data_IF_467587190564
#
_entry.id   IF_467587190564
#
_cell.length_a   1.000
_cell.length_b   1.000
_cell.length_c   1.000
_cell.angle_alpha   90.00
_cell.angle_beta   90.00
_cell.angle_gamma   90.00
#
_symmetry.space_group_name_H-M   'P 1'
#
loop_
_entity.id
_entity.type
_entity.pdbx_description
1 polymer ?
#
# COMPACT_ATOMS: atom_id res chain seq x y z
N UNK A 1 -55.84 -19.92 49.59
CA UNK A 1 -55.18 -20.16 47.92
C UNK A 1 -53.33 -20.17 48.26
N UNK A 2 -52.94 -21.41 47.59
CA UNK A 2 -51.68 -21.29 47.72
C UNK A 2 -50.95 -20.88 46.11
N UNK A 3 -50.07 -20.19 46.31
CA UNK A 3 -49.17 -19.82 44.88
C UNK A 3 -48.06 -19.89 45.49
N UNK A 4 -46.88 -20.86 45.04
CA UNK A 4 -45.45 -21.25 45.45
C UNK A 4 -44.45 -19.78 45.19
N UNK A 5 -43.94 -19.44 46.06
CA UNK A 5 -42.55 -18.23 45.92
C UNK A 5 -41.54 -19.13 46.23
N UNK A 6 -41.37 -20.28 46.57
CA UNK A 6 -40.28 -20.79 47.06
C UNK A 6 -39.07 -21.29 45.91
N UNK A 7 -40.02 -21.84 44.69
CA UNK A 7 -39.49 -22.28 43.42
C UNK A 7 -38.53 -21.31 42.36
N UNK A 8 -38.95 -20.11 42.45
CA UNK A 8 -38.28 -19.12 41.88
C UNK A 8 -37.37 -18.58 41.89
N UNK A 9 -36.65 -18.55 43.16
CA UNK A 9 -35.84 -18.03 43.65
C UNK A 9 -34.44 -19.26 43.60
N UNK A 10 -34.68 -20.62 43.71
CA UNK A 10 -33.74 -21.76 43.38
C UNK A 10 -33.58 -21.80 41.57
N UNK A 11 -34.87 -21.58 41.40
CA UNK A 11 -34.14 -21.37 39.63
C UNK A 11 -33.00 -20.06 39.08
N UNK A 12 -33.53 -19.10 39.60
CA UNK A 12 -32.60 -17.84 40.07
C UNK A 12 -30.95 -17.96 40.35
N UNK A 13 -31.51 -18.87 41.45
CA UNK A 13 -30.04 -19.17 41.80
C UNK A 13 -28.98 -20.27 40.73
N UNK A 14 -29.75 -21.30 40.89
CA UNK A 14 -29.11 -22.36 39.93
C UNK A 14 -28.94 -21.36 38.54
N UNK A 15 -29.52 -20.88 37.49
CA UNK A 15 -29.18 -20.18 36.66
C UNK A 15 -27.79 -19.26 36.51
N UNK A 16 -27.73 -18.58 37.85
CA UNK A 16 -26.65 -18.04 38.36
C UNK A 16 -25.32 -18.72 38.17
N UNK A 17 -25.44 -19.93 38.94
CA UNK A 17 -24.33 -20.43 39.30
C UNK A 17 -23.85 -21.38 37.89
N UNK A 18 -25.18 -21.81 37.22
CA UNK A 18 -24.64 -22.37 35.22
C UNK A 18 -23.80 -20.61 34.23
N UNK A 19 -24.64 -19.96 34.61
CA UNK A 19 -23.72 -18.45 34.17
C UNK A 19 -22.61 -18.48 34.29
N UNK A 20 -21.90 -18.57 35.81
CA UNK A 20 -20.67 -18.47 36.32
C UNK A 20 -20.04 -20.07 35.85
N UNK A 21 -20.13 -21.20 35.36
CA UNK A 21 -19.80 -22.28 35.42
C UNK A 21 -19.35 -22.44 34.20
N UNK A 22 -19.50 -21.41 33.21
CA UNK A 22 -19.50 -21.59 31.98
C UNK A 22 -18.26 -20.47 31.29
N UNK A 23 -17.40 -19.79 32.06
CA UNK A 23 -16.19 -19.26 31.92
C UNK A 23 -15.08 -20.24 31.94
N UNK A 24 -15.13 -21.34 30.95
CA UNK A 24 -14.11 -22.10 31.08
C UNK A 24 -13.10 -20.93 30.19
N UNK A 25 -12.06 -20.23 30.76
CA UNK A 25 -11.12 -19.62 30.46
C UNK A 25 -9.87 -20.57 29.67
N UNK A 26 -10.77 -21.23 28.63
CA UNK A 26 -9.58 -21.16 27.47
C UNK A 26 -8.36 -20.01 27.70
N UNK A 27 -7.34 -20.15 28.35
CA UNK A 27 -6.26 -19.26 28.36
C UNK A 27 -6.16 -19.60 26.78
N UNK A 28 -6.37 -19.06 25.66
CA UNK A 28 -5.37 -19.14 24.21
C UNK A 28 -4.31 -18.07 25.15
N UNK A 29 -3.16 -19.32 24.92
CA UNK A 29 -1.66 -19.00 25.03
C UNK A 29 -1.42 -18.54 23.29
N UNK A 30 -1.81 -16.92 23.69
CA UNK A 30 -1.38 -16.47 21.99
C UNK A 30 -0.06 -16.79 22.04
N UNK A 31 0.96 -17.89 21.16
CA UNK A 31 1.74 -18.08 20.83
C UNK A 31 2.82 -16.77 20.45
N UNK A 32 3.66 -16.23 21.00
CA UNK A 32 4.16 -14.90 20.55
C UNK A 32 4.34 -14.62 19.35
N UNK A 33 4.73 -15.42 17.99
CA UNK A 33 4.19 -15.39 16.79
C UNK A 33 3.49 -14.57 16.11
N UNK A 34 2.00 -15.49 16.80
CA UNK A 34 0.46 -15.68 16.49
C UNK A 34 0.58 -13.81 17.54
N UNK A 35 0.32 -13.22 17.91
CA UNK A 35 0.66 -11.96 18.82
C UNK A 35 1.40 -10.84 18.01
N UNK A 36 2.77 -11.18 17.51
CA UNK A 36 3.18 -10.10 16.51
C UNK A 36 2.55 -10.27 15.66
N UNK A 37 2.30 -11.06 14.60
CA UNK A 37 1.36 -11.06 13.32
C UNK A 37 0.50 -10.33 13.59
N UNK A 38 -0.41 -10.71 14.67
CA UNK A 38 -1.86 -10.05 14.95
C UNK A 38 -1.46 -8.39 15.07
N UNK A 39 -0.81 -8.22 15.87
CA UNK A 39 -0.42 -6.82 16.28
C UNK A 39 0.14 -6.03 14.57
N UNK A 40 1.14 -6.35 13.73
CA UNK A 40 1.60 -5.79 12.42
C UNK A 40 0.47 -5.72 11.79
N UNK A 41 -0.74 -6.67 11.62
CA UNK A 41 -1.64 -6.82 10.86
C UNK A 41 -2.71 -5.50 11.39
N UNK A 42 -2.68 -5.51 12.57
CA UNK A 42 -3.95 -4.42 13.05
C UNK A 42 -3.35 -3.02 12.59
N UNK A 43 -2.26 -2.90 12.76
CA UNK A 43 -1.54 -1.87 12.11
C UNK A 43 -1.98 -1.15 11.13
N UNK A 44 -1.50 -2.19 9.88
CA UNK A 44 -1.94 -2.10 8.87
C UNK A 44 -3.23 -1.78 8.54
N UNK A 45 -4.11 -2.48 9.07
CA UNK A 45 -5.49 -2.37 8.76
C UNK A 45 -6.23 -1.04 9.53
N UNK A 46 -5.59 -0.56 10.36
CA UNK A 46 -5.65 0.68 10.98
C UNK A 46 -4.95 1.92 10.27
N UNK A 47 -4.32 1.68 9.25
CA UNK A 47 -3.61 2.52 8.33
C UNK A 47 -4.62 2.87 7.04
N UNK A 48 -4.87 1.55 6.56
CA UNK A 48 -6.14 1.09 5.60
C UNK A 48 -7.71 2.25 5.72
N UNK A 49 -7.70 1.78 7.34
CA UNK A 49 -9.25 2.28 7.79
C UNK A 49 -8.68 3.93 7.83
N UNK A 50 -7.94 4.34 8.09
CA UNK A 50 -7.53 5.80 7.70
C UNK A 50 -7.77 6.65 6.54
N UNK A 51 -6.87 6.01 5.49
CA UNK A 51 -6.89 5.80 4.08
C UNK A 51 -8.07 6.01 3.12
N UNK A 52 -8.88 4.85 3.29
CA UNK A 52 -10.27 4.55 2.67
C UNK A 52 -11.28 4.81 3.53
N UNK A 53 -11.39 4.14 4.43
CA UNK A 53 -12.71 4.56 5.93
C UNK A 53 -13.10 6.02 5.61
N UNK A 54 -12.00 6.88 5.57
CA UNK A 54 -12.43 8.69 6.02
C UNK A 54 -12.55 8.60 4.52
N UNK A 55 -12.82 8.15 3.45
CA UNK A 55 -12.65 8.60 2.34
C UNK A 55 -14.13 8.41 1.61
N UNK A 56 -14.87 6.98 2.57
CA UNK A 56 -15.86 6.92 2.15
C UNK A 56 -16.93 7.24 3.33
N UNK A 57 -16.69 8.31 4.50
CA UNK A 57 -17.63 9.20 5.92
C UNK A 57 -18.65 9.91 5.10
N UNK A 58 -20.01 10.19 4.98
CA UNK A 58 -20.97 10.92 4.47
C UNK A 58 -20.37 12.27 4.71
N UNK A 59 -19.42 13.20 5.41
CA UNK A 59 -19.11 14.13 6.07
C UNK A 59 -17.99 14.84 5.39
N UNK A 60 -16.98 13.84 4.37
CA UNK A 60 -15.72 14.21 3.93
C UNK A 60 -16.10 14.84 2.40
N UNK A 61 -17.14 14.57 2.05
CA UNK A 61 -16.96 16.18 0.60
C UNK A 61 -16.46 16.84 0.91
N UNK A 62 -15.48 17.30 -0.41
CA UNK A 62 -14.73 18.99 -0.69
C UNK A 62 -13.68 18.85 0.41
N UNK A 63 -13.26 18.05 1.44
CA UNK A 63 -12.14 18.31 2.56
C UNK A 63 -10.62 17.88 1.79
N UNK A 64 -10.17 18.60 0.99
CA UNK A 64 -9.45 17.84 0.20
C UNK A 64 -7.53 18.34 0.76
N UNK A 65 -7.52 19.45 1.92
CA UNK A 65 -6.63 19.67 2.56
C UNK A 65 -6.21 18.41 3.56
N UNK A 66 -7.35 18.17 4.38
CA UNK A 66 -7.82 16.68 5.00
C UNK A 66 -7.08 15.69 4.37
N UNK A 67 -7.54 14.99 3.31
CA UNK A 67 -7.14 14.33 2.30
C UNK A 67 -5.57 13.97 2.58
N UNK A 68 -5.03 15.18 1.71
CA UNK A 68 -3.99 15.47 1.44
C UNK A 68 -3.24 14.93 2.62
N UNK A 69 -3.22 15.56 4.04
CA UNK A 69 -2.57 15.48 5.32
C UNK A 69 -3.15 13.89 5.78
N UNK A 70 -3.93 13.09 5.54
CA UNK A 70 -4.20 11.78 5.84
C UNK A 70 -3.19 11.13 5.04
N UNK A 71 -3.38 11.48 3.54
CA UNK A 71 -2.75 10.55 3.04
C UNK A 71 -0.84 11.12 3.20
N UNK A 72 -0.23 11.94 3.15
CA UNK A 72 0.84 11.87 4.06
C UNK A 72 1.46 11.38 5.15
N UNK A 73 0.50 11.23 6.46
CA UNK A 73 0.25 10.83 7.37
C UNK A 73 0.79 9.08 7.21
N UNK A 74 -0.29 8.67 6.78
CA UNK A 74 -0.27 7.33 6.42
C UNK A 74 0.66 6.89 5.71
N UNK A 75 1.38 7.47 4.62
CA UNK A 75 2.41 6.98 3.64
C UNK A 75 3.72 7.12 4.80
N UNK A 76 3.84 7.80 5.56
CA UNK A 76 4.87 7.74 6.22
C UNK A 76 5.00 6.54 7.77
N UNK A 77 3.87 6.29 7.55
CA UNK A 77 3.29 5.27 8.52
C UNK A 77 4.07 3.50 7.95
N UNK A 78 3.15 3.98 6.47
CA UNK A 78 4.16 2.51 5.53
C UNK A 78 5.21 2.74 5.65
N UNK A 79 5.88 3.90 5.10
CA UNK A 79 7.75 3.98 4.94
C UNK A 79 8.21 3.48 6.57
N UNK A 80 7.78 3.72 7.82
CA UNK A 80 8.04 3.41 8.78
C UNK A 80 7.78 1.85 9.21
N UNK A 81 6.64 1.51 8.68
CA UNK A 81 6.14 -0.30 8.51
C UNK A 81 7.80 -0.96 7.74
N UNK A 82 7.41 -0.52 6.78
CA UNK A 82 8.71 -1.30 5.65
C UNK A 82 10.04 -1.29 5.78
N UNK A 83 10.39 0.20 6.21
CA UNK A 83 11.84 0.27 7.37
C UNK A 83 12.01 -1.21 8.18
N UNK A 84 11.17 -0.92 9.18
CA UNK A 84 11.31 -2.07 10.03
C UNK A 84 11.21 -3.72 10.18
N UNK A 85 9.95 -3.51 9.21
CA UNK A 85 9.85 -5.36 8.94
C UNK A 85 9.43 -5.78 7.63
N UNK A 86 10.04 -4.96 6.74
CA UNK A 86 9.82 -5.13 5.27
C UNK A 86 8.50 -4.98 4.46
N UNK A 87 8.48 -5.11 3.55
CA UNK A 87 7.11 -4.97 2.96
C UNK A 87 6.31 -5.34 2.90
N UNK A 88 4.63 -5.59 3.43
CA UNK A 88 3.62 -6.36 4.05
C UNK A 88 3.42 -7.73 2.74
N UNK A 89 3.68 -8.82 3.47
CA UNK A 89 3.22 -10.41 2.78
C UNK A 89 3.09 -11.07 4.00
N UNK A 90 2.36 -12.42 3.26
CA UNK A 90 1.90 -13.74 3.66
C UNK A 90 2.92 -14.28 4.78
N UNK A 91 3.90 -13.98 4.91
CA UNK A 91 5.12 -14.71 5.69
C UNK A 91 5.25 -13.53 6.87
N UNK A 92 5.53 -12.31 6.93
CA UNK A 92 5.34 -11.74 7.91
C UNK A 92 3.92 -11.40 8.68
N UNK A 93 2.77 -11.68 8.10
CA UNK A 93 1.88 -11.31 8.64
C UNK A 93 0.91 -12.86 8.90
N UNK A 94 1.00 -13.44 8.38
CA UNK A 94 0.39 -14.95 8.35
C UNK A 94 -0.39 -14.69 7.27
N UNK A 95 -1.23 -16.15 7.20
CA UNK A 95 -2.19 -16.19 6.36
C UNK A 95 -3.28 -15.72 6.12
N UNK A 96 -4.00 -16.02 7.49
CA UNK A 96 -4.98 -15.75 7.91
C UNK A 96 -5.24 -14.26 7.62
N UNK A 97 -4.56 -13.36 8.05
CA UNK A 97 -4.20 -11.76 8.42
C UNK A 97 -4.01 -11.18 6.92
N UNK A 98 -3.49 -12.04 6.21
CA UNK A 98 -3.57 -11.57 4.81
C UNK A 98 -3.97 -11.64 4.28
N UNK A 99 -5.30 -12.31 4.12
CA UNK A 99 -6.60 -12.79 3.78
C UNK A 99 -7.35 -11.21 3.08
N UNK A 100 -7.15 -10.27 4.75
CA UNK A 100 -7.79 -9.29 4.87
C UNK A 100 -8.01 -8.15 3.61
N UNK A 101 -8.23 -7.56 2.90
CA UNK A 101 -7.93 -6.86 2.60
C UNK A 101 -7.34 -5.58 3.09
N UNK A 102 -7.84 -5.30 4.04
CA UNK A 102 -7.15 -3.85 4.81
C UNK A 102 -5.81 -4.02 5.64
N UNK A 103 -5.34 -5.69 5.07
CA UNK A 103 -4.00 -5.60 5.24
C UNK A 103 -3.37 -5.82 4.04
N UNK A 104 -3.58 -6.76 3.04
CA UNK A 104 -2.81 -7.11 1.83
C UNK A 104 -3.03 -5.58 1.25
N UNK A 105 -3.99 -4.88 1.19
CA UNK A 105 -4.00 -3.47 0.03
C UNK A 105 -3.72 -2.23 0.68
N UNK A 106 -3.40 -2.41 2.23
CA UNK A 106 -2.71 -1.00 2.93
C UNK A 106 -2.19 0.14 2.25
N UNK A 107 -0.55 -0.89 1.79
CA UNK A 107 0.78 0.09 1.66
C UNK A 107 0.34 -0.17 0.15
N UNK A 108 -0.30 -1.02 -0.83
CA UNK A 108 -0.22 -0.60 -2.35
C UNK A 108 -1.39 1.06 -2.11
N UNK A 109 -2.12 1.47 -1.53
CA UNK A 109 -3.31 2.20 -2.00
C UNK A 109 -2.77 3.36 -0.87
N UNK A 110 -2.31 3.23 -0.26
CA UNK A 110 -1.42 4.48 0.56
C UNK A 110 -0.24 4.73 -0.80
N UNK A 111 0.27 4.16 -1.19
CA UNK A 111 1.73 4.17 -2.03
C UNK A 111 0.98 4.66 -3.53
N UNK A 112 -0.59 4.62 -3.99
CA UNK A 112 -0.75 5.07 -5.36
C UNK A 112 -1.33 6.61 -4.98
N UNK A 113 -2.00 6.52 -3.46
CA UNK A 113 -2.20 8.10 -3.30
C UNK A 113 -1.24 9.37 -2.84
N UNK A 114 0.29 8.96 -3.00
CA UNK A 114 1.33 9.43 -3.24
C UNK A 114 2.31 9.28 -3.65
N UNK A 115 1.91 8.81 -4.86
CA UNK A 115 3.25 8.45 -6.12
C UNK A 115 4.17 9.65 -6.53
N UNK A 116 3.98 10.84 -6.22
CA UNK A 116 4.86 11.85 -6.45
C UNK A 116 5.92 11.77 -5.57
N UNK A 117 5.84 11.40 -3.90
CA UNK A 117 6.97 11.05 -3.18
C UNK A 117 7.67 10.15 -3.60
N UNK A 118 7.36 9.10 -4.23
CA UNK A 118 8.21 7.58 -5.38
C UNK A 118 9.36 8.35 -6.15
N UNK A 119 8.52 9.54 -7.03
CA UNK A 119 9.06 9.74 -8.23
C UNK A 119 9.92 11.29 -7.81
N UNK A 120 9.67 12.52 -6.92
CA UNK A 120 10.21 13.00 -6.38
C UNK A 120 11.26 12.65 -5.97
N UNK A 121 11.04 12.25 -5.01
CA UNK A 121 11.65 11.93 -3.29
C UNK A 121 13.01 10.24 -3.56
N UNK A 122 14.36 10.33 -3.92
CA UNK A 122 14.82 8.98 -4.28
C UNK A 122 14.97 8.38 -2.96
N UNK A 123 14.88 8.64 -1.64
CA UNK A 123 14.93 7.77 -1.13
C UNK A 123 13.75 6.93 -0.47
N UNK A 124 12.78 7.16 -1.01
CA UNK A 124 11.66 6.21 -1.26
C UNK A 124 11.87 5.32 -2.22
N UNK A 125 12.29 5.77 -3.64
CA UNK A 125 12.31 4.90 -4.50
C UNK A 125 12.88 4.13 -4.41
N UNK A 126 14.26 4.23 -3.81
CA UNK A 126 15.06 3.24 -3.35
C UNK A 126 14.80 2.34 -2.01
N UNK A 127 13.89 2.42 -1.30
CA UNK A 127 13.02 1.72 -0.08
C UNK A 127 12.59 0.83 -1.40
N UNK A 128 10.91 1.10 -1.95
CA UNK A 128 10.47 0.75 -2.46
C UNK A 128 10.90 -0.61 -3.81
N UNK A 129 11.84 0.17 -4.27
CA UNK A 129 12.89 -0.87 -5.64
C UNK A 129 13.70 -1.91 -4.48
N UNK A 130 14.26 -1.58 -3.45
CA UNK A 130 14.30 -2.43 -2.54
C UNK A 130 13.71 -3.85 -2.39
N UNK A 131 12.69 -3.56 -2.03
CA UNK A 131 11.42 -4.51 -1.33
C UNK A 131 11.35 -5.04 -2.99
N UNK A 132 10.99 -4.85 -4.22
CA UNK A 132 10.58 -5.32 -5.52
C UNK A 132 12.19 -6.39 -5.73
N UNK A 133 13.58 -5.85 -5.52
CA UNK A 133 14.38 -6.89 -5.49
C UNK A 133 14.53 -7.86 -4.64
N UNK A 134 13.46 -7.78 -3.15
CA UNK A 134 13.46 -8.58 -2.55
C UNK A 134 12.52 -9.92 -2.70
N UNK A 135 12.08 -9.41 -4.10
CA UNK A 135 10.30 -10.09 -4.71
C UNK A 135 8.92 -9.63 -3.36
N UNK A 136 8.97 -9.17 -2.62
CA UNK A 136 7.96 -8.50 -1.33
C UNK A 136 7.17 -7.80 -2.08
N UNK A 137 7.22 -6.62 -3.16
CA UNK A 137 6.63 -6.15 -3.50
C UNK A 137 6.85 -6.37 -5.25
N UNK A 138 5.82 -6.98 -5.84
CA UNK A 138 5.55 -6.88 -7.35
C UNK A 138 5.94 -5.93 -8.18
N UNK A 139 6.96 -5.96 -9.10
CA UNK A 139 7.08 -5.01 -10.11
C UNK A 139 6.49 -4.33 -11.28
N UNK A 140 4.94 -5.01 -11.33
CA UNK A 140 3.84 -4.75 -11.99
C UNK A 140 3.16 -3.88 -11.21
N UNK A 141 3.13 -4.00 -10.08
CA UNK A 141 2.11 -3.14 -8.84
C UNK A 141 3.35 -1.71 -8.76
N UNK A 142 4.47 -1.66 -8.32
CA UNK A 142 5.67 -0.66 -8.56
C UNK A 142 5.21 0.17 -9.65
N UNK A 143 5.07 -0.21 -10.79
CA UNK A 143 5.13 0.11 -12.07
C UNK A 143 3.49 1.16 -11.78
N UNK A 144 3.03 0.58 -11.65
CA UNK A 144 1.43 1.01 -11.27
C UNK A 144 1.30 2.21 -10.40
N UNK A 145 2.10 2.07 -9.09
CA UNK A 145 2.38 3.32 -8.30
C UNK A 145 3.01 4.62 -8.98
N UNK A 146 3.87 4.40 -9.71
CA UNK A 146 4.82 5.04 -10.40
C UNK A 146 3.78 6.14 -11.31
N UNK A 147 3.43 5.21 -12.01
CA UNK A 147 2.62 5.84 -13.43
C UNK A 147 1.38 6.20 -12.51
N UNK A 148 0.68 6.44 -11.77
CA UNK A 148 -0.18 7.19 -11.05
C UNK A 148 0.14 8.57 -11.25
N UNK A 149 1.53 8.93 -10.81
CA UNK A 149 2.03 10.12 -10.59
C UNK A 149 2.06 10.65 -12.16
N UNK A 150 2.13 10.22 -13.56
CA UNK A 150 2.30 10.96 -14.64
C UNK A 150 0.77 10.14 -15.21
N UNK A 151 0.18 9.71 -14.85
CA UNK A 151 -1.37 9.84 -15.01
C UNK A 151 -2.08 11.11 -14.91
N UNK A 152 -1.82 11.10 -13.72
CA UNK A 152 -2.27 12.51 -12.44
C UNK A 152 -1.88 13.63 -13.11
N UNK A 153 -0.72 13.64 -13.66
CA UNK A 153 0.11 14.71 -14.44
C UNK A 153 -0.19 15.11 -16.05
N UNK A 154 -0.46 14.00 -16.60
CA UNK A 154 -0.66 14.30 -18.15
C UNK A 154 -2.06 15.45 -18.26
N UNK A 155 -1.34 15.83 -19.06
CA UNK A 155 -2.48 17.41 -19.66
C UNK A 155 -3.71 16.83 -20.36
N UNK A 156 -3.31 15.82 -21.21
CA UNK A 156 -4.69 15.04 -22.21
C UNK A 156 -5.19 14.59 -20.68
N UNK A 157 -6.52 14.90 -20.52
CA UNK A 157 -7.34 14.33 -19.98
C UNK A 157 -8.26 13.00 -20.48
N UNK A 158 -8.83 13.25 -21.19
CA UNK A 158 -9.23 12.19 -21.87
C UNK A 158 -8.30 10.80 -22.61
N UNK A 159 -7.24 11.04 -23.11
CA UNK A 159 -6.16 10.19 -23.34
C UNK A 159 -4.93 10.25 -22.20
N UNK A 160 -4.90 10.42 -21.02
CA UNK A 160 -3.99 10.10 -20.58
C UNK A 160 -2.96 8.96 -20.67
N UNK A 161 -1.39 9.91 -20.44
CA UNK A 161 -0.18 9.24 -20.53
C UNK A 161 0.48 8.75 -19.53
N UNK A 162 1.01 7.56 -19.57
CA UNK A 162 1.90 7.33 -18.53
C UNK A 162 3.89 7.13 -18.82
N UNK A 163 4.64 6.44 -17.75
CA UNK A 163 5.83 6.43 -18.30
C UNK A 163 5.95 4.84 -18.44
N UNK A 164 6.27 4.02 -17.39
CA UNK A 164 6.37 2.86 -17.31
C UNK A 164 5.51 1.94 -18.28
N UNK A 165 4.43 2.42 -18.17
CA UNK A 165 2.79 1.08 -18.73
C UNK A 165 2.54 0.46 -18.32
N UNK A 166 1.59 0.77 -17.63
CA UNK A 166 0.54 0.12 -16.33
C UNK A 166 -0.82 -0.04 -16.61
N UNK A 167 -1.70 -0.28 -15.93
CA UNK A 167 -3.08 -0.33 -16.17
C UNK A 167 -3.58 0.93 -16.05
N UNK A 168 -3.14 2.27 -15.95
CA UNK A 168 -3.18 3.61 -16.56
C UNK A 168 -3.29 3.68 -17.68
N UNK A 169 -2.52 3.14 -18.71
CA UNK A 169 -2.69 3.51 -19.86
C UNK A 169 -1.07 3.02 -20.13
N UNK A 170 -1.06 3.59 -21.98
CA UNK A 170 0.19 3.56 -22.22
C UNK A 170 0.92 4.86 -22.59
N UNK A 171 2.83 4.40 -22.68
CA UNK A 171 3.99 5.44 -22.04
C UNK A 171 3.76 6.23 -24.40
N UNK A 172 4.28 7.20 -24.26
CA UNK A 172 4.24 7.69 -25.95
C UNK A 172 5.77 6.88 -26.57
N UNK A 173 5.84 6.92 -27.60
CA UNK A 173 6.82 6.06 -28.06
C UNK A 173 8.22 7.28 -28.44
N UNK A 174 7.53 8.37 -28.19
CA UNK A 174 8.66 9.18 -28.44
C UNK A 174 9.42 9.20 -26.99
N UNK A 175 9.34 8.93 -25.88
CA UNK A 175 9.86 7.90 -24.53
C UNK A 175 10.13 7.01 -24.39
N UNK A 176 10.41 5.92 -25.95
CA UNK A 176 10.45 4.42 -25.88
C UNK A 176 11.72 4.27 -25.00
N UNK A 177 13.14 4.75 -25.54
CA UNK A 177 14.49 4.50 -25.13
C UNK A 177 14.21 5.02 -23.45
N UNK A 178 13.55 6.07 -23.26
CA UNK A 178 13.39 6.24 -21.44
C UNK A 178 12.95 5.73 -20.33
N UNK A 179 11.37 5.15 -21.26
CA UNK A 179 10.39 4.83 -20.95
C UNK A 179 11.46 2.41 -20.37
N UNK A 180 11.75 2.32 -21.46
CA UNK A 180 12.07 0.82 -21.12
C UNK A 180 13.78 0.72 -20.55
N UNK A 181 14.37 2.07 -20.33
CA UNK A 181 15.31 1.89 -19.60
C UNK A 181 14.78 1.92 -17.68
N UNK A 182 14.09 2.65 -17.53
CA UNK A 182 13.37 3.03 -16.49
C UNK A 182 12.42 1.42 -16.17
N UNK A 183 11.77 0.73 -16.72
CA UNK A 183 11.34 -0.37 -16.85
C UNK A 183 12.24 -1.74 -16.48
N UNK A 184 13.75 -1.88 -16.77
CA UNK A 184 14.67 -2.49 -16.74
C UNK A 184 14.96 -2.08 -15.29
N UNK A 185 15.20 -1.15 -14.91
CA UNK A 185 15.94 -1.05 -13.49
C UNK A 185 14.78 -1.42 -12.34
N UNK A 186 13.03 -1.03 -12.59
CA UNK A 186 12.32 -1.81 -11.59
C UNK A 186 12.25 -3.30 -12.21
N UNK A 187 13.21 -3.84 -13.06
CA UNK A 187 12.84 -5.70 -12.91
C UNK A 187 11.86 -5.94 -14.01
N UNK A 188 11.87 -4.99 -14.59
CA UNK A 188 10.46 -4.83 -15.72
C UNK A 188 11.19 -5.55 -17.48
N UNK A 189 10.30 -5.84 -17.87
CA UNK A 189 11.08 -6.17 -19.39
C UNK A 189 10.65 -5.30 -20.13
N UNK A 190 11.21 -4.64 -21.69
CA UNK A 190 11.26 -3.69 -22.02
C UNK A 190 9.61 -3.83 -23.24
N UNK A 191 8.99 -2.67 -23.11
CA UNK A 191 7.58 -3.05 -24.13
C UNK A 191 7.82 -2.80 -25.94
N UNK A 192 7.51 -3.81 -26.02
CA UNK A 192 7.49 -3.77 -27.85
C UNK A 192 6.60 -2.28 -28.11
N UNK A 193 6.95 -2.09 -29.19
CA UNK A 193 6.08 -0.70 -29.95
C UNK A 193 5.03 -0.67 -29.89
N UNK A 194 4.36 -1.81 -30.32
CA UNK A 194 2.77 -1.96 -29.99
C UNK A 194 2.44 -1.65 -28.83
N UNK A 195 3.13 -1.54 -27.72
CA UNK A 195 2.66 -1.11 -26.33
C UNK A 195 3.08 0.34 -26.07
N UNK A 196 3.44 1.04 -27.36
CA UNK A 196 3.34 2.81 -27.24
C UNK A 196 2.14 3.11 -28.03
N UNK A 197 1.97 4.73 -27.88
CA UNK A 197 1.40 5.48 -28.36
C UNK A 197 2.42 6.75 -29.46
N UNK A 198 1.57 6.75 -30.49
CA UNK A 198 2.20 8.16 -30.86
C UNK A 198 1.68 8.97 -30.04
N UNK A 199 2.25 10.41 -29.87
CA UNK A 199 2.18 11.63 -28.41
C UNK A 199 1.60 12.85 -29.74
N UNK A 200 2.09 12.35 -30.70
CA UNK A 200 2.32 13.68 -32.30
C UNK A 200 2.99 14.89 -31.04
N UNK A 201 4.03 14.91 -30.26
CA UNK A 201 4.53 16.04 -29.55
C UNK A 201 3.63 16.61 -28.28
N UNK A 202 3.11 15.53 -28.13
CA UNK A 202 2.36 16.48 -26.39
C UNK A 202 3.65 16.09 -25.47
N UNK A 203 3.41 17.32 -24.60
CA UNK A 203 4.56 18.21 -23.84
C UNK A 203 4.81 16.73 -22.59
N UNK A 204 5.22 16.17 -22.34
CA UNK A 204 5.15 15.22 -21.47
C UNK A 204 5.68 15.62 -19.82
N UNK A 205 5.86 15.64 -19.07
CA UNK A 205 6.36 16.06 -17.79
C UNK A 205 6.98 14.63 -17.17
N UNK A 206 7.99 14.16 -17.94
CA UNK A 206 8.78 12.78 -18.01
C UNK A 206 10.25 13.18 -17.89
N UNK A 207 10.68 11.67 -17.13
CA UNK A 207 11.99 11.75 -16.89
C UNK A 207 12.93 12.44 -18.08
N UNK A 208 14.02 13.19 -17.91
CA UNK A 208 14.59 14.07 -19.66
C UNK A 208 15.89 12.26 -18.89
N UNK A 209 16.02 11.88 -20.42
CA UNK A 209 17.63 11.08 -20.58
C UNK A 209 18.74 11.57 -19.62
N UNK A 210 18.98 12.33 -19.35
CA UNK A 210 20.12 13.52 -18.68
C UNK A 210 19.96 13.14 -17.04
N UNK A 211 18.41 13.49 -16.70
CA UNK A 211 18.16 13.03 -15.20
C UNK A 211 18.61 11.51 -14.94
N UNK A 212 17.36 10.85 -15.44
CA UNK A 212 18.11 9.11 -15.43
C UNK A 212 19.88 8.95 -15.21
N UNK A 213 20.55 9.47 -15.86
CA UNK A 213 21.68 9.19 -15.95
C UNK A 213 22.30 9.92 -14.67
N UNK A 214 22.15 10.96 -14.84
CA UNK A 214 22.61 11.66 -13.21
C UNK A 214 22.41 11.33 -11.93
N UNK A 215 21.29 10.78 -12.21
CA UNK A 215 20.28 10.16 -11.19
C UNK A 215 21.28 9.08 -10.64
N UNK A 216 21.51 7.65 -11.78
CA UNK A 216 22.48 7.19 -12.19
C UNK A 216 24.00 6.84 -11.17
N UNK A 217 24.25 7.99 -11.97
CA UNK A 217 25.61 8.01 -11.45
C UNK A 217 25.99 9.23 -9.62
N UNK A 218 24.88 9.80 -9.16
CA UNK A 218 24.56 10.22 -8.12
C UNK A 218 24.59 8.90 -7.30
N UNK A 219 23.72 7.86 -7.60
CA UNK A 219 23.60 6.55 -6.74
C UNK A 219 24.45 5.49 -6.49
N UNK A 220 25.70 5.77 -8.01
CA UNK A 220 26.58 4.70 -7.74
C UNK A 220 27.88 5.62 -6.67
N UNK A 221 28.08 6.61 -6.74
CA UNK A 221 28.80 7.30 -5.66
C UNK A 221 28.39 7.13 -4.51
N UNK A 222 27.15 7.23 -3.55
CA UNK A 222 26.65 7.12 -2.61
C UNK A 222 26.64 5.88 -2.16
N UNK A 223 26.35 4.80 -3.35
CA UNK A 223 26.57 3.22 -2.33
C UNK A 223 28.36 2.49 -2.30
N UNK A 224 29.23 4.05 -2.99
CA UNK A 224 30.67 3.78 -2.68
C UNK A 224 30.91 3.86 -1.16
N UNK A 225 30.35 5.02 -0.98
CA UNK A 225 30.46 5.76 0.74
C UNK A 225 30.03 5.25 1.81
N UNK A 226 29.28 4.43 1.39
CA UNK A 226 28.63 3.62 2.87
C UNK A 226 29.34 1.75 2.86
#
# INVERSE_FOLDING_TARGET
>A
MNINNSSSMKYYFLILILALASCKTNTVIADKNTSIKDSLSFELSQIYGSDQGIRLSSGFKDKMKMIQSIDTFNFNRIVAFTRQNGFPNENLLGKSNYKRESVKMAAFSVLLHNPHRLVNEQEYFDLFLGEVKKGLLKKENFADILDKYYWTKSKNKENRRVFYGSQFGKPCIQTKETTNLARIEIGLKPLADSEFVDCAGEELDMPKKKELKQLRLNNQHRRNIL
#
